data_IF_944062802313
#
_entry.id   IF_944062802313
#
_cell.length_a   1.000
_cell.length_b   1.000
_cell.length_c   1.000
_cell.angle_alpha   90.00
_cell.angle_beta   90.00
_cell.angle_gamma   90.00
#
_symmetry.space_group_name_H-M   'P 1'
#
loop_
_entity.id
_entity.type
_entity.pdbx_description
1 polymer ?
#
# COMPACT_ATOMS: atom_id res chain seq x y z
N UNK A 1 -21.78 -7.55 -6.16
CA UNK A 1 -20.73 -8.88 -5.70
C UNK A 1 -19.90 -8.06 -4.00
N UNK A 2 -19.79 -9.05 -3.34
CA UNK A 2 -18.95 -8.70 -2.27
C UNK A 2 -17.04 -8.53 -3.01
N UNK A 3 -16.20 -7.47 -3.38
CA UNK A 3 -14.91 -7.80 -3.66
C UNK A 3 -14.06 -9.13 -3.05
N UNK A 4 -13.42 -9.72 -4.18
CA UNK A 4 -12.86 -10.63 -2.76
C UNK A 4 -12.18 -10.07 -2.19
N UNK A 5 -10.51 -11.18 -1.42
CA UNK A 5 -9.85 -10.55 -0.48
C UNK A 5 -9.04 -9.79 -1.43
N UNK A 6 -8.03 -8.39 -0.55
CA UNK A 6 -7.27 -7.59 -1.21
C UNK A 6 -6.14 -8.37 -1.12
N UNK A 7 -5.43 -8.80 -2.32
CA UNK A 7 -3.87 -9.23 -2.54
C UNK A 7 -3.18 -7.92 -2.61
N UNK A 8 -2.08 -7.70 -1.61
CA UNK A 8 -1.74 -7.13 -1.43
C UNK A 8 0.24 -7.80 -1.94
N UNK A 9 0.65 -6.91 -2.68
CA UNK A 9 1.92 -7.22 -4.06
C UNK A 9 3.18 -6.39 -3.26
N UNK A 10 4.28 -6.60 -2.82
CA UNK A 10 4.90 -5.86 -2.03
C UNK A 10 5.78 -5.77 -3.16
N UNK A 11 6.60 -6.42 -3.95
CA UNK A 11 7.28 -5.94 -5.21
C UNK A 11 6.90 -4.66 -5.64
N UNK A 12 5.41 -4.61 -6.02
CA UNK A 12 4.98 -2.93 -6.82
C UNK A 12 5.18 -1.92 -6.37
N UNK A 13 5.32 -1.81 -4.48
CA UNK A 13 5.39 -0.78 -4.24
C UNK A 13 6.87 -0.49 -3.80
N UNK A 14 7.81 -1.35 -3.90
CA UNK A 14 9.40 -1.53 -3.87
C UNK A 14 9.38 -0.63 -5.06
N UNK A 15 9.27 -1.23 -6.41
CA UNK A 15 9.28 -0.45 -7.75
C UNK A 15 9.01 0.93 -7.76
N UNK A 16 8.17 1.19 -7.47
CA UNK A 16 7.75 2.34 -7.16
C UNK A 16 8.80 3.37 -6.40
N UNK A 17 9.80 2.78 -5.29
CA UNK A 17 10.43 3.31 -4.76
C UNK A 17 9.93 3.82 -3.52
N UNK A 18 9.35 3.39 -3.17
CA UNK A 18 9.30 3.08 -1.42
C UNK A 18 9.91 2.57 -0.53
N UNK A 19 10.34 3.56 0.06
CA UNK A 19 11.59 2.93 1.31
C UNK A 19 10.85 2.00 2.54
N UNK A 20 11.71 0.99 2.83
CA UNK A 20 11.00 -0.39 4.04
C UNK A 20 10.49 0.78 5.23
N UNK A 21 10.57 1.80 5.60
CA UNK A 21 10.48 2.77 6.87
C UNK A 21 9.05 2.97 6.48
N UNK A 22 8.87 3.61 5.28
CA UNK A 22 7.43 4.45 5.08
C UNK A 22 6.21 3.18 5.48
N UNK A 23 6.60 1.70 5.52
CA UNK A 23 5.51 0.86 6.06
C UNK A 23 5.59 -0.02 7.21
N UNK A 24 6.73 0.01 7.28
CA UNK A 24 7.30 -0.86 8.94
C UNK A 24 8.25 0.14 9.53
N UNK A 25 8.03 1.17 9.51
CA UNK A 25 8.52 2.24 10.99
C UNK A 25 10.07 2.29 10.91
N UNK A 26 10.79 2.00 12.06
CA UNK A 26 12.14 1.65 12.26
C UNK A 26 12.49 0.50 12.03
N UNK A 27 12.73 0.01 10.84
CA UNK A 27 12.51 -1.70 10.39
C UNK A 27 14.02 -1.87 10.55
N UNK A 28 14.97 -1.02 10.30
CA UNK A 28 16.69 -0.99 10.67
C UNK A 28 16.95 -1.76 11.92
N UNK A 29 16.47 -1.37 13.04
CA UNK A 29 16.48 -1.75 14.14
C UNK A 29 15.73 -2.58 15.03
N UNK A 30 14.82 -3.22 13.60
CA UNK A 30 13.94 -4.46 14.33
C UNK A 30 14.75 -5.91 14.21
N UNK A 31 14.26 -6.83 15.39
CA UNK A 31 14.62 -7.69 15.09
C UNK A 31 14.06 -8.96 14.43
N UNK A 32 12.85 -8.69 14.21
CA UNK A 32 11.81 -9.38 13.60
C UNK A 32 10.55 -7.93 12.97
N UNK A 33 10.67 -7.85 11.85
CA UNK A 33 9.58 -7.14 11.08
C UNK A 33 8.22 -7.80 11.59
N UNK A 34 7.24 -6.29 12.70
CA UNK A 34 5.94 -6.55 13.01
C UNK A 34 5.54 -5.30 12.57
N UNK A 35 3.85 -5.12 12.80
CA UNK A 35 2.87 -4.48 12.44
C UNK A 35 3.18 -2.90 13.67
N UNK A 36 4.21 -1.95 13.01
CA UNK A 36 3.76 -0.67 13.56
C UNK A 36 2.75 0.73 13.02
N UNK A 37 1.90 -0.28 11.77
CA UNK A 37 1.00 0.73 11.68
C UNK A 37 0.00 -0.09 11.41
N UNK A 38 -1.44 0.27 11.43
CA UNK A 38 -2.89 -0.46 11.54
C UNK A 38 -2.83 -0.27 9.51
N UNK A 39 -2.26 -1.32 8.62
CA UNK A 39 -2.58 -1.14 7.46
C UNK A 39 -3.93 -1.69 6.88
N UNK A 40 -4.85 -0.87 7.05
CA UNK A 40 -6.24 -1.38 6.65
C UNK A 40 -6.16 -0.55 5.56
N UNK A 41 -7.71 -0.88 4.83
CA UNK A 41 -8.09 0.03 3.61
C UNK A 41 -7.64 1.54 3.63
N UNK A 42 -8.18 2.27 4.76
CA UNK A 42 -7.50 3.55 4.74
C UNK A 42 -6.47 4.10 4.57
N UNK A 43 -5.51 3.23 5.30
CA UNK A 43 -3.76 3.56 5.44
C UNK A 43 -3.49 3.37 3.40
N UNK A 44 -4.37 2.17 3.10
CA UNK A 44 -3.56 1.90 2.08
C UNK A 44 -4.22 3.24 0.82
N UNK A 45 -5.35 3.84 0.78
CA UNK A 45 -5.94 4.72 0.02
C UNK A 45 -5.23 5.73 0.48
N UNK A 46 -5.44 6.39 1.38
CA UNK A 46 -4.55 7.55 1.40
C UNK A 46 -3.28 7.69 1.64
N UNK A 47 -2.17 6.59 1.57
CA UNK A 47 -0.74 6.97 0.82
C UNK A 47 -1.29 6.45 -0.98
N UNK A 48 -2.03 6.04 -1.63
CA UNK A 48 -2.29 5.89 -2.50
C UNK A 48 -2.79 7.45 -3.21
N UNK A 49 -3.52 8.07 -2.54
CA UNK A 49 -4.23 9.60 -2.59
C UNK A 49 -3.39 10.50 -2.60
N UNK A 50 -1.84 10.37 -1.89
CA UNK A 50 -1.03 11.40 -1.53
C UNK A 50 0.61 11.13 -2.56
N UNK A 51 0.20 10.01 -3.11
CA UNK A 51 1.63 9.74 -3.65
C UNK A 51 1.26 9.31 -5.46
N UNK A 52 0.05 9.82 -5.77
CA UNK A 52 -0.56 9.68 -7.27
C UNK A 52 0.13 10.73 -8.00
N UNK A 53 0.73 11.16 -9.08
CA UNK A 53 1.06 12.21 -10.10
C UNK A 53 0.31 12.63 -10.51
N UNK A 54 -1.04 11.95 -10.89
CA UNK A 54 -2.02 12.74 -11.80
C UNK A 54 -3.82 11.41 -11.29
N UNK A 55 -4.82 12.48 -11.74
CA UNK A 55 -6.00 12.00 -11.65
C UNK A 55 -6.45 10.41 -12.29
N UNK A 56 -5.63 10.51 -13.49
CA UNK A 56 -5.76 8.94 -14.08
C UNK A 56 -4.87 8.12 -13.32
N UNK A 57 -3.65 8.44 -12.61
CA UNK A 57 -2.86 6.90 -11.78
C UNK A 57 -3.91 6.45 -10.58
N UNK A 58 -4.68 8.25 -10.03
CA UNK A 58 -5.41 7.83 -8.82
C UNK A 58 -6.56 7.10 -8.96
N UNK A 59 -7.04 7.23 -9.92
CA UNK A 59 -8.77 6.18 -10.56
C UNK A 59 -7.89 5.08 -10.20
N UNK A 60 -6.98 4.80 -10.88
CA UNK A 60 -6.32 3.58 -11.22
C UNK A 60 -5.67 2.83 -9.64
N UNK A 61 -5.21 3.41 -8.93
CA UNK A 61 -4.89 3.04 -7.67
C UNK A 61 -5.94 2.78 -6.65
N UNK A 62 -7.20 3.64 -6.78
CA UNK A 62 -8.09 3.39 -6.08
C UNK A 62 -9.45 2.67 -6.55
N UNK A 63 -9.08 2.07 -7.55
CA UNK A 63 -10.29 1.10 -8.42
C UNK A 63 -10.05 -0.79 -7.63
N UNK A 64 -11.46 -0.87 -6.94
CA UNK A 64 -11.60 -1.77 -6.17
C UNK A 64 -10.86 -3.49 -6.99
N UNK A 65 -10.86 -3.25 -8.56
CA UNK A 65 -10.59 -4.76 -9.26
C UNK A 65 -8.68 -4.28 -8.95
N UNK A 66 -8.43 -3.97 -8.96
CA UNK A 66 -6.84 -3.24 -8.35
C UNK A 66 -6.35 -4.19 -7.50
N UNK A 67 -7.08 -4.33 -6.32
CA UNK A 67 -7.21 -4.96 -4.87
C UNK A 67 -7.66 -6.16 -4.96
N UNK A 68 -8.27 -6.42 -5.48
CA UNK A 68 -9.37 -7.29 -4.77
C UNK A 68 -9.96 -8.63 -6.51
N UNK A 69 -8.59 -8.94 -6.68
CA UNK A 69 -8.55 -9.75 -7.38
C UNK A 69 -7.84 -11.22 -7.58
#
# INVERSE_FOLDING_TARGET
>A
SQPGYVHFTHKRHIKRGFECEQCHGDVANMDQVHQVYRMNMGFCIQCHTENAQDEHELAHLKDCLTCHY
#
